data_IF_804604724827
#
_entry.id   IF_804604724827
#
_cell.length_a   1.000
_cell.length_b   1.000
_cell.length_c   1.000
_cell.angle_alpha   90.00
_cell.angle_beta   90.00
_cell.angle_gamma   90.00
#
_symmetry.space_group_name_H-M   'P 1'
#
loop_
_entity.id
_entity.type
_entity.pdbx_description
1 polymer ?
#
# COMPACT_ATOMS: atom_id res chain seq x y z
N UNK A 1 6.01 11.08 22.72
CA UNK A 1 7.50 10.19 23.05
C UNK A 1 8.27 10.90 22.54
N UNK A 2 9.53 10.08 22.64
CA UNK A 2 11.27 10.69 22.14
C UNK A 2 10.83 10.26 20.48
N UNK A 3 11.72 11.38 19.87
CA UNK A 3 11.80 11.12 18.31
C UNK A 3 12.54 10.30 18.44
N UNK A 4 12.58 9.05 17.77
CA UNK A 4 14.04 8.17 16.93
C UNK A 4 15.32 9.09 16.60
N UNK A 5 16.23 8.64 17.83
CA UNK A 5 17.82 9.10 17.22
C UNK A 5 18.12 8.67 15.89
N UNK A 6 18.06 8.88 14.57
CA UNK A 6 18.86 7.37 13.30
C UNK A 6 20.42 7.57 13.36
N UNK A 7 20.96 8.06 14.69
CA UNK A 7 22.10 7.72 14.79
C UNK A 7 22.78 6.79 15.74
N UNK A 8 21.28 6.11 16.26
CA UNK A 8 21.92 5.01 17.07
C UNK A 8 20.96 3.81 16.77
N UNK A 9 21.03 4.08 14.72
CA UNK A 9 20.55 3.32 13.82
C UNK A 9 21.41 2.06 13.81
N UNK A 10 22.66 1.74 13.48
CA UNK A 10 23.61 1.37 13.34
C UNK A 10 24.24 0.35 14.56
N UNK A 11 23.58 0.81 15.85
CA UNK A 11 24.19 0.07 17.23
C UNK A 11 22.94 -0.83 17.09
N UNK A 12 21.74 -0.52 16.76
CA UNK A 12 20.70 -1.55 17.15
C UNK A 12 20.46 -2.34 15.87
N UNK A 13 20.61 -2.57 14.78
CA UNK A 13 20.18 -2.93 13.35
C UNK A 13 21.24 -4.35 13.52
N UNK A 14 22.50 -4.96 14.44
CA UNK A 14 22.93 -6.36 14.48
C UNK A 14 22.18 -6.82 15.55
N UNK A 15 22.07 -6.11 16.75
CA UNK A 15 20.70 -6.91 17.54
C UNK A 15 19.05 -7.14 16.71
N UNK A 16 18.81 -6.12 16.32
CA UNK A 16 17.69 -6.79 15.86
C UNK A 16 17.32 -7.85 14.44
N UNK A 17 18.61 -7.63 13.85
CA UNK A 17 18.54 -8.72 13.24
C UNK A 17 18.83 -10.21 13.72
N UNK A 18 20.08 -10.19 14.48
CA UNK A 18 19.82 -11.64 15.74
C UNK A 18 18.38 -12.31 16.14
N UNK A 19 18.25 -11.17 16.67
CA UNK A 19 16.95 -11.21 17.69
C UNK A 19 15.37 -11.47 16.75
N UNK A 20 15.15 -10.33 15.90
CA UNK A 20 13.76 -10.48 15.97
C UNK A 20 13.59 -10.39 14.21
N UNK A 21 14.61 -10.31 13.55
CA UNK A 21 14.40 -10.71 12.05
C UNK A 21 13.63 -12.26 11.73
N UNK A 22 12.39 -12.03 11.38
CA UNK A 22 12.10 -13.50 10.84
C UNK A 22 12.40 -14.40 9.23
N UNK A 23 14.07 -14.76 9.74
CA UNK A 23 14.58 -14.96 8.55
C UNK A 23 14.06 -16.53 8.65
N UNK A 24 13.88 -17.40 8.69
CA UNK A 24 12.44 -18.47 8.36
C UNK A 24 11.27 -18.09 7.84
N UNK A 25 10.91 -17.44 8.26
CA UNK A 25 9.06 -16.94 7.65
C UNK A 25 9.28 -16.43 6.22
N UNK A 26 10.79 -15.34 6.53
CA UNK A 26 10.53 -14.44 5.10
C UNK A 26 11.12 -15.31 4.16
N UNK A 27 12.13 -16.62 4.09
CA UNK A 27 12.52 -17.59 3.13
C UNK A 27 11.08 -18.83 2.83
N UNK A 28 10.64 -18.98 3.88
CA UNK A 28 9.33 -20.08 3.23
C UNK A 28 8.31 -18.69 2.38
N UNK A 29 8.27 -17.63 2.73
CA UNK A 29 7.54 -17.29 1.68
C UNK A 29 8.24 -16.69 0.31
N UNK A 30 9.20 -16.94 0.55
CA UNK A 30 10.10 -16.34 -0.82
C UNK A 30 10.53 -17.67 -1.62
N UNK A 31 10.26 -18.42 -0.96
CA UNK A 31 10.28 -19.79 -2.00
C UNK A 31 9.00 -20.45 -2.06
N UNK A 32 8.14 -19.44 -1.70
CA UNK A 32 6.99 -20.35 -2.11
C UNK A 32 6.42 -21.44 -1.18
N UNK A 33 7.03 -22.62 -0.50
CA UNK A 33 7.20 -23.64 -0.33
C UNK A 33 7.86 -24.72 -1.26
N UNK A 34 8.11 -24.12 -2.02
CA UNK A 34 9.15 -25.30 -3.00
C UNK A 34 10.38 -25.53 -1.75
N UNK A 35 11.25 -26.68 -2.53
CA UNK A 35 12.59 -26.75 -1.52
C UNK A 35 13.82 -25.46 -1.74
N UNK A 36 13.76 -25.07 -0.12
CA UNK A 36 14.63 -23.46 0.05
C UNK A 36 16.00 -23.66 -0.87
N UNK A 37 17.00 -24.83 -0.64
CA UNK A 37 18.12 -24.55 -1.14
C UNK A 37 18.26 -24.78 -2.53
N UNK A 38 17.29 -25.43 -3.53
CA UNK A 38 17.12 -24.60 -4.86
C UNK A 38 16.58 -23.58 -5.28
N UNK A 39 15.47 -23.30 -4.26
CA UNK A 39 15.01 -22.11 -5.46
C UNK A 39 15.27 -20.76 -4.65
N UNK A 40 15.47 -20.63 -3.50
CA UNK A 40 16.40 -19.32 -2.66
C UNK A 40 17.31 -18.80 -3.33
N UNK A 41 18.03 -19.33 -3.58
CA UNK A 41 19.74 -19.56 -4.43
C UNK A 41 19.86 -18.53 -5.40
N UNK A 42 18.68 -18.38 -6.23
CA UNK A 42 17.84 -17.22 -7.40
C UNK A 42 17.60 -16.43 -7.63
N UNK A 43 17.12 -16.14 -5.94
CA UNK A 43 16.29 -14.36 -5.64
C UNK A 43 17.42 -13.51 -5.19
N UNK A 44 17.38 -12.41 -6.14
CA UNK A 44 18.39 -11.35 -5.47
C UNK A 44 17.87 -10.58 -4.69
N UNK A 45 18.13 -10.26 -3.54
CA UNK A 45 18.52 -9.50 -2.67
C UNK A 45 19.77 -8.25 -2.62
N UNK A 46 19.49 -7.28 -2.16
CA UNK A 46 20.31 -5.90 -2.54
C UNK A 46 20.19 -5.31 -0.62
N UNK A 47 21.32 -5.23 -0.48
CA UNK A 47 21.89 -4.42 0.54
C UNK A 47 22.65 -2.92 0.76
N UNK A 48 21.34 -2.34 0.68
CA UNK A 48 21.59 -0.60 1.26
C UNK A 48 22.36 -0.35 2.41
N UNK A 49 23.34 0.60 2.40
CA UNK A 49 24.27 0.71 3.39
C UNK A 49 24.26 2.57 3.83
N UNK A 50 24.18 3.17 4.60
CA UNK A 50 24.28 4.87 4.92
C UNK A 50 24.90 5.52 3.80
N UNK A 51 25.66 5.29 3.23
CA UNK A 51 26.28 5.76 2.60
C UNK A 51 25.80 5.59 0.97
N UNK A 52 24.33 5.10 1.15
CA UNK A 52 23.55 4.64 0.00
C UNK A 52 24.21 4.12 -1.17
N UNK A 53 25.09 2.77 -0.65
CA UNK A 53 25.83 2.29 -1.36
C UNK A 53 24.97 0.80 -1.68
N UNK A 54 24.66 0.65 -3.01
CA UNK A 54 23.40 -0.34 -3.10
C UNK A 54 24.68 -1.38 -3.55
N UNK A 55 25.05 -3.02 -2.92
CA UNK A 55 25.06 -3.99 -3.04
C UNK A 55 24.03 -5.02 -3.73
N UNK A 56 24.14 -4.94 -4.52
CA UNK A 56 22.59 -5.58 -5.71
C UNK A 56 23.67 -6.69 -5.89
N UNK A 57 22.45 -7.94 -6.75
CA UNK A 57 22.73 -9.41 -6.99
C UNK A 57 23.22 -10.16 -5.56
N UNK A 58 23.19 -10.33 -4.36
CA UNK A 58 23.40 -10.97 -3.74
C UNK A 58 22.65 -12.12 -3.48
N UNK A 59 22.70 -13.27 -3.30
CA UNK A 59 21.80 -14.58 -3.42
C UNK A 59 22.51 -15.37 -2.24
N UNK A 60 21.44 -16.10 -1.52
CA UNK A 60 21.83 -16.84 -0.48
C UNK A 60 21.28 -18.72 -0.57
N UNK A 61 22.20 -19.38 -0.21
CA UNK A 61 21.75 -20.79 -0.32
C UNK A 61 20.68 -20.70 0.50
N UNK A 62 20.63 -20.53 1.80
CA UNK A 62 19.38 -20.77 2.93
C UNK A 62 19.45 -19.90 3.85
N UNK A 63 18.02 -19.55 4.83
CA UNK A 63 18.37 -18.79 5.85
C UNK A 63 19.21 -18.70 7.01
N UNK A 64 19.85 -19.42 6.94
CA UNK A 64 21.37 -19.34 7.70
C UNK A 64 22.23 -18.22 7.18
N UNK A 65 22.49 -18.70 6.05
CA UNK A 65 23.29 -17.91 5.42
C UNK A 65 23.24 -16.73 4.99
N UNK A 66 21.65 -16.06 4.77
CA UNK A 66 21.55 -15.06 4.70
C UNK A 66 21.59 -14.23 5.80
N UNK A 67 21.01 -15.12 7.17
CA UNK A 67 20.73 -14.35 8.66
C UNK A 67 22.66 -13.84 9.31
N UNK A 68 23.63 -15.04 8.85
CA UNK A 68 24.94 -14.80 8.84
C UNK A 68 25.90 -13.56 8.15
N UNK A 69 24.96 -13.19 7.32
CA UNK A 69 25.14 -12.22 6.27
C UNK A 69 24.67 -10.54 6.67
N UNK A 70 23.25 -10.63 6.93
CA UNK A 70 22.59 -9.65 6.96
C UNK A 70 23.18 -9.27 8.80
N UNK A 71 23.63 -9.91 9.41
CA UNK A 71 23.79 -9.83 10.89
C UNK A 71 25.37 -9.05 10.91
N UNK A 72 26.22 -9.19 9.89
CA UNK A 72 27.80 -9.12 10.00
C UNK A 72 27.42 -7.97 9.39
N UNK A 73 26.91 -7.84 7.97
CA UNK A 73 26.90 -6.52 7.00
C UNK A 73 26.45 -5.20 7.73
N UNK A 74 24.86 -5.55 8.16
CA UNK A 74 23.89 -4.62 9.32
C UNK A 74 23.32 -3.40 8.44
N UNK A 75 22.72 -3.97 6.96
CA UNK A 75 22.83 -2.49 6.08
C UNK A 75 21.32 -1.90 6.76
N UNK A 76 21.50 -0.40 6.15
CA UNK A 76 20.34 0.45 6.82
C UNK A 76 18.64 -0.41 5.90
N UNK A 77 19.05 -0.96 4.99
CA UNK A 77 17.87 -1.34 3.94
C UNK A 77 17.97 -3.08 3.64
N UNK A 78 16.76 -3.73 3.53
CA UNK A 78 17.23 -4.79 2.71
C UNK A 78 16.10 -4.78 1.65
N UNK A 79 16.24 -4.67 0.30
CA UNK A 79 15.84 -4.93 -0.55
C UNK A 79 15.44 -6.44 -1.58
N UNK A 80 13.97 -6.77 -2.23
CA UNK A 80 14.06 -7.64 -2.59
C UNK A 80 13.75 -7.57 -3.82
N UNK A 81 14.45 -8.70 -5.09
CA UNK A 81 14.19 -8.48 -6.54
C UNK A 81 13.67 -9.87 -7.16
N UNK A 82 14.11 -9.63 -8.23
CA UNK A 82 13.88 -11.21 -8.89
C UNK A 82 13.97 -12.46 -8.29
N UNK A 83 13.57 -13.45 -8.69
CA UNK A 83 14.34 -15.07 -9.08
C UNK A 83 14.55 -15.05 -10.36
N UNK A 84 15.81 -14.95 -10.30
CA UNK A 84 16.51 -15.31 -11.84
C UNK A 84 17.13 -16.76 -12.21
N UNK A 85 17.66 -17.17 -13.39
CA UNK A 85 17.44 -17.94 -13.86
C UNK A 85 18.59 -19.11 -13.57
N UNK A 86 19.97 -17.74 -13.23
CA UNK A 86 20.93 -18.15 -12.50
C UNK A 86 20.98 -17.90 -11.58
N UNK A 87 22.19 -17.64 -9.87
CA UNK A 87 22.44 -17.75 -9.02
C UNK A 87 22.95 -15.65 -9.16
N UNK A 88 22.20 -15.17 -8.62
CA UNK A 88 22.47 -13.35 -8.92
C UNK A 88 24.28 -12.84 -8.59
N UNK A 89 24.58 -13.92 -7.79
CA UNK A 89 25.83 -13.65 -7.06
C UNK A 89 26.89 -13.97 -8.12
N UNK A 90 26.35 -15.03 -9.07
CA UNK A 90 27.25 -15.06 -10.09
C UNK A 90 27.14 -14.24 -11.53
N UNK A 91 25.89 -13.70 -11.76
CA UNK A 91 25.73 -13.15 -12.71
C UNK A 91 26.78 -12.52 -14.26
N UNK A 92 27.84 -12.26 -13.31
CA UNK A 92 28.79 -12.22 -14.83
C UNK A 92 29.67 -13.17 -15.32
N UNK A 93 29.22 -14.40 -15.00
CA UNK A 93 29.67 -15.85 -15.23
C UNK A 93 28.24 -16.30 -16.60
N UNK A 94 27.44 -15.37 -16.85
CA UNK A 94 26.12 -15.99 -18.01
C UNK A 94 25.66 -14.80 -18.46
N UNK A 95 25.85 -15.55 -19.84
CA UNK A 95 25.47 -13.85 -20.95
C UNK A 95 23.68 -14.10 -21.18
N UNK A 96 23.14 -15.04 -20.36
CA UNK A 96 22.04 -14.92 -20.72
C UNK A 96 21.45 -15.07 -19.50
N UNK A 97 21.92 -14.44 -18.26
CA UNK A 97 21.33 -13.59 -16.85
C UNK A 97 20.43 -12.98 -17.31
N UNK A 98 19.23 -13.62 -16.70
CA UNK A 98 17.66 -12.98 -17.24
C UNK A 98 16.85 -13.29 -15.97
N UNK A 99 15.63 -12.41 -15.23
CA UNK A 99 14.59 -12.22 -14.18
C UNK A 99 13.74 -13.17 -14.79
N UNK A 100 12.83 -14.72 -14.05
CA UNK A 100 12.39 -15.48 -14.27
C UNK A 100 10.83 -14.98 -13.88
N UNK A 101 11.04 -14.71 -12.00
CA UNK A 101 9.74 -14.72 -11.83
C UNK A 101 9.93 -13.46 -10.84
N UNK A 102 8.84 -12.58 -10.12
CA UNK A 102 8.79 -11.91 -9.54
C UNK A 102 7.27 -11.00 -8.56
N UNK A 103 7.29 -11.82 -7.41
CA UNK A 103 5.53 -10.80 -7.29
C UNK A 103 5.43 -9.51 -7.65
N UNK A 104 4.45 -9.34 -8.25
CA UNK A 104 3.61 -8.01 -8.70
C UNK A 104 3.98 -6.90 -7.72
N UNK A 105 4.22 -5.92 -7.59
CA UNK A 105 3.93 -4.71 -6.59
C UNK A 105 3.24 -3.65 -6.69
N UNK A 106 3.05 -2.74 -5.81
CA UNK A 106 2.16 -1.92 -5.95
C UNK A 106 3.20 -0.82 -4.64
N UNK A 107 3.08 0.50 -5.06
CA UNK A 107 3.97 1.42 -3.95
C UNK A 107 3.07 2.50 -4.10
N UNK A 108 2.25 2.50 -2.77
CA UNK A 108 1.64 4.00 -2.37
C UNK A 108 2.51 5.26 -1.70
N UNK A 109 2.46 6.26 -1.99
CA UNK A 109 3.50 6.67 -1.35
C UNK A 109 2.87 8.20 -0.77
N UNK A 110 2.24 8.52 0.26
CA UNK A 110 1.50 9.87 0.39
C UNK A 110 2.28 11.46 -0.07
N UNK A 111 3.27 11.17 -0.59
CA UNK A 111 3.82 12.78 -1.20
C UNK A 111 3.23 12.43 -2.10
N UNK A 112 2.51 11.60 -3.15
CA UNK A 112 2.02 11.73 -4.08
C UNK A 112 0.42 12.40 -4.07
N UNK A 113 0.68 13.16 -2.82
CA UNK A 113 -1.02 13.52 -2.88
C UNK A 113 -0.79 15.02 -1.46
N UNK A 114 0.41 15.58 -1.80
CA UNK A 114 0.85 16.73 -1.62
C UNK A 114 0.16 18.02 -1.78
N UNK A 115 -0.42 17.51 -3.43
CA UNK A 115 -1.20 18.44 -3.78
C UNK A 115 -2.65 19.05 -3.40
N UNK A 116 -3.18 17.85 -3.15
CA UNK A 116 -4.65 17.76 -2.42
C UNK A 116 -4.48 17.54 -0.91
N UNK A 117 -3.61 17.20 -0.42
CA UNK A 117 -3.53 16.94 1.38
C UNK A 117 -3.66 18.50 2.32
N UNK A 118 -4.17 18.45 2.55
CA UNK A 118 -4.22 20.24 3.52
C UNK A 118 -3.42 19.89 5.18
N UNK A 119 -3.75 18.72 5.61
CA UNK A 119 -3.05 18.14 6.86
C UNK A 119 -2.06 17.92 7.46
N UNK A 120 -0.97 17.68 6.51
CA UNK A 120 0.20 17.41 6.01
C UNK A 120 1.33 17.54 5.09
N UNK A 121 2.54 18.00 4.91
CA UNK A 121 3.22 17.97 3.69
C UNK A 121 4.37 16.98 3.36
N UNK A 122 5.07 16.68 2.53
CA UNK A 122 6.12 15.75 2.29
C UNK A 122 6.17 14.95 2.92
N UNK A 123 7.17 14.45 4.14
CA UNK A 123 7.46 13.76 4.87
C UNK A 123 6.56 13.23 6.45
N UNK A 124 5.74 14.16 6.61
CA UNK A 124 4.98 14.11 7.87
C UNK A 124 3.36 13.42 6.94
N UNK A 125 3.67 12.77 8.33
CA UNK A 125 1.56 11.70 7.92
C UNK A 125 1.00 11.66 9.40
N UNK A 126 -0.22 11.95 9.19
CA UNK A 126 -1.16 12.12 10.42
C UNK A 126 -1.88 11.08 10.00
N UNK A 127 -3.18 10.72 11.11
CA UNK A 127 -4.49 9.89 11.31
C UNK A 127 -5.13 10.66 9.78
N UNK A 128 -5.34 11.64 9.57
CA UNK A 128 -6.26 12.36 8.59
C UNK A 128 -5.69 11.61 6.94
N UNK A 129 -4.29 12.20 6.90
CA UNK A 129 -3.52 12.07 5.62
C UNK A 129 -3.25 10.38 5.24
N UNK A 130 -3.45 9.79 6.29
CA UNK A 130 -3.65 8.10 6.33
C UNK A 130 -4.81 7.58 5.80
N UNK A 131 -5.93 7.87 5.28
CA UNK A 131 -7.59 7.79 4.99
C UNK A 131 -7.08 7.63 3.63
N UNK A 132 -6.00 7.84 2.83
CA UNK A 132 -5.80 7.85 1.15
C UNK A 132 -4.79 6.47 1.31
N UNK A 133 -4.06 5.86 2.45
CA UNK A 133 -3.73 4.77 2.29
C UNK A 133 -4.85 3.71 2.41
N UNK A 134 -5.87 3.83 3.36
CA UNK A 134 -6.51 3.07 3.88
C UNK A 134 -7.97 2.57 2.46
N UNK A 135 -8.25 3.73 2.06
CA UNK A 135 -8.81 3.98 0.68
C UNK A 135 -7.91 3.75 -0.24
N UNK A 136 -6.84 3.28 -0.92
CA UNK A 136 -5.97 2.83 -1.54
C UNK A 136 -5.45 0.78 -1.26
N UNK A 137 -5.51 0.91 0.04
CA UNK A 137 -5.63 -0.38 0.45
C UNK A 137 -6.98 -1.22 -0.15
N UNK A 138 -7.76 -0.44 0.35
CA UNK A 138 -9.62 -1.19 0.24
C UNK A 138 -9.51 -1.27 -1.22
N UNK A 139 -9.45 -0.33 -1.97
CA UNK A 139 -9.88 -0.44 -3.43
C UNK A 139 -9.04 -1.62 -4.50
N UNK A 140 -7.81 -1.28 -4.25
CA UNK A 140 -6.72 -1.93 -4.78
C UNK A 140 -7.33 -3.40 -4.18
N UNK A 141 -7.20 -3.92 -3.11
CA UNK A 141 -7.60 -5.39 -2.46
C UNK A 141 -8.80 -5.89 -3.63
N UNK A 142 -9.56 -4.86 -3.49
CA UNK A 142 -10.74 -5.67 -4.45
C UNK A 142 -11.16 -5.42 -5.39
N UNK A 143 -10.02 -4.42 -6.37
CA UNK A 143 -9.93 -4.92 -7.56
C UNK A 143 -9.05 -5.70 -7.90
N UNK A 144 -7.77 -6.10 -7.07
CA UNK A 144 -6.73 -7.16 -7.59
C UNK A 144 -7.86 -8.37 -7.44
N UNK A 145 -8.14 -9.09 -6.26
CA UNK A 145 -9.48 -10.18 -5.96
C UNK A 145 -10.58 -10.30 -7.32
N UNK A 146 -11.08 -9.14 -7.80
CA UNK A 146 -12.36 -9.22 -8.14
C UNK A 146 -12.16 -9.61 -9.76
N UNK A 147 -11.24 -8.31 -10.47
CA UNK A 147 -11.09 -7.95 -11.70
C UNK A 147 -9.76 -9.09 -12.07
N UNK A 148 -8.53 -9.37 -11.47
CA UNK A 148 -7.88 -10.25 -11.49
C UNK A 148 -7.55 -11.65 -10.94
N UNK A 149 -8.98 -11.98 -10.17
CA UNK A 149 -8.36 -13.01 -9.39
C UNK A 149 -7.23 -13.32 -8.34
N UNK A 150 -6.38 -12.42 -8.41
CA UNK A 150 -5.43 -12.90 -7.38
C UNK A 150 -5.75 -12.73 -5.64
N UNK A 151 -5.43 -14.09 -4.96
CA UNK A 151 -5.73 -14.14 -3.61
C UNK A 151 -4.71 -13.72 -2.51
N UNK A 152 -3.02 -13.84 -2.74
CA UNK A 152 -2.36 -13.75 -2.17
C UNK A 152 -1.54 -12.09 -1.92
N UNK A 153 -2.53 -11.38 -1.69
CA UNK A 153 -2.12 -9.83 -1.76
C UNK A 153 -1.13 -9.44 -0.12
N UNK A 154 -0.20 -8.96 0.20
CA UNK A 154 0.64 -9.03 1.62
C UNK A 154 0.91 -7.15 1.57
N UNK A 155 0.18 -6.51 2.29
CA UNK A 155 0.52 -4.94 2.42
C UNK A 155 1.00 -4.73 3.32
N UNK A 156 2.14 -4.20 3.66
CA UNK A 156 3.36 -3.79 4.09
C UNK A 156 3.29 -2.32 4.07
N UNK A 157 3.43 -2.11 5.16
CA UNK A 157 3.80 -0.54 5.73
C UNK A 157 4.90 -0.40 4.93
N UNK A 158 5.34 1.11 5.06
CA UNK A 158 7.07 1.50 4.55
C UNK A 158 7.43 1.59 5.20
N UNK A 159 7.41 2.06 6.34
CA UNK A 159 8.54 2.36 7.25
C UNK A 159 8.07 4.02 7.99
N UNK A 160 7.15 4.38 6.58
CA UNK A 160 7.19 6.05 7.25
C UNK A 160 5.66 6.58 6.96
N UNK A 161 5.14 7.04 5.75
CA UNK A 161 4.29 7.68 5.35
C UNK A 161 3.51 6.56 3.87
N UNK A 162 4.14 5.56 3.53
CA UNK A 162 3.09 4.68 2.38
C UNK A 162 3.08 3.20 2.64
N UNK A 163 2.34 2.79 1.87
CA UNK A 163 2.31 0.95 2.08
C UNK A 163 2.46 0.81 0.49
N UNK A 164 3.07 -0.79 0.48
CA UNK A 164 3.37 -1.89 -0.47
C UNK A 164 2.31 -2.69 -0.37
N UNK A 165 1.97 -3.10 -1.51
CA UNK A 165 1.62 -4.55 -1.93
C UNK A 165 2.81 -5.10 -2.41
N UNK A 166 2.52 -6.78 -1.98
CA UNK A 166 2.89 -7.92 -2.69
C UNK A 166 1.86 -8.89 -3.23
N UNK A 167 1.86 -8.72 -4.34
CA UNK A 167 0.82 -9.84 -4.91
C UNK A 167 1.92 -10.93 -5.59
N UNK A 168 1.44 -12.34 -4.64
CA UNK A 168 2.25 -13.66 -4.23
C UNK A 168 1.70 -14.32 -5.23
N UNK A 169 0.47 -14.28 -6.00
CA UNK A 169 -0.23 -15.22 -6.87
C UNK A 169 0.93 -16.15 -7.73
N UNK A 170 1.10 -17.05 -8.02
CA UNK A 170 2.32 -17.97 -9.45
C UNK A 170 1.40 -17.06 -10.73
N UNK A 171 0.73 -16.78 -10.69
CA UNK A 171 0.37 -16.34 -12.23
C UNK A 171 0.96 -14.78 -12.27
N UNK A 172 0.54 -13.56 -11.42
CA UNK A 172 1.36 -12.54 -10.72
C UNK A 172 2.65 -12.33 -11.37
N UNK A 173 2.98 -13.62 -10.58
CA UNK A 173 4.85 -13.73 -10.39
C UNK A 173 5.35 -13.84 -11.93
N UNK A 174 4.72 -14.92 -12.34
CA UNK A 174 5.40 -15.01 -13.93
C UNK A 174 4.86 -13.68 -14.97
N UNK A 175 4.02 -12.79 -14.70
CA UNK A 175 3.89 -11.91 -15.77
C UNK A 175 5.39 -11.11 -16.61
N UNK A 176 5.28 -10.84 -17.39
CA UNK A 176 6.33 -10.07 -17.79
C UNK A 176 6.03 -8.68 -17.97
N UNK A 177 6.78 -8.12 -18.07
CA UNK A 177 6.61 -6.44 -18.03
C UNK A 177 5.53 -5.76 -18.96
N UNK A 178 5.05 -6.22 -19.98
CA UNK A 178 3.90 -5.89 -20.76
C UNK A 178 3.08 -5.94 -19.90
N UNK A 179 3.09 -7.48 -19.61
CA UNK A 179 1.47 -8.17 -18.45
C UNK A 179 1.63 -6.92 -17.29
N UNK A 180 2.62 -6.67 -16.35
CA UNK A 180 2.81 -5.95 -15.41
C UNK A 180 2.28 -4.36 -15.64
N UNK A 181 2.85 -3.81 -17.04
CA UNK A 181 2.28 -2.55 -17.15
C UNK A 181 0.78 -2.76 -17.35
N UNK A 182 0.06 -3.66 -18.30
CA UNK A 182 -1.54 -3.83 -18.30
C UNK A 182 -2.20 -3.53 -17.40
N UNK A 183 -1.84 -4.60 -15.94
CA UNK A 183 -2.28 -4.49 -14.89
C UNK A 183 -2.49 -3.06 -14.59
N UNK A 184 -1.40 -2.20 -14.05
CA UNK A 184 -0.92 -1.07 -13.75
C UNK A 184 -1.56 0.26 -14.14
N UNK A 185 -1.62 -0.55 -15.55
CA UNK A 185 -2.40 1.12 -16.81
C UNK A 185 -3.98 0.40 -16.79
N UNK A 186 -4.29 -0.73 -16.34
CA UNK A 186 -6.08 -0.82 -16.09
C UNK A 186 -6.27 -0.19 -14.52
N UNK A 187 -5.42 -0.29 -13.38
CA UNK A 187 -6.14 -0.11 -12.19
C UNK A 187 -5.34 1.80 -12.05
N UNK A 188 -4.53 2.40 -12.92
CA UNK A 188 -4.24 3.46 -13.23
C UNK A 188 -5.58 4.39 -13.78
N UNK A 189 -5.88 5.48 -13.10
CA UNK A 189 -6.49 6.30 -13.51
C UNK A 189 -5.67 7.52 -14.15
N UNK A 190 -5.40 8.09 -15.17
CA UNK A 190 -4.81 8.80 -15.90
C UNK A 190 -5.68 10.21 -15.53
N UNK A 191 -5.11 10.61 -14.26
CA UNK A 191 -6.06 11.74 -13.61
C UNK A 191 -5.40 12.91 -14.33
N UNK A 192 -5.60 13.55 -15.87
CA UNK A 192 -5.76 14.51 -16.13
C UNK A 192 -7.04 14.75 -15.71
N UNK A 193 -7.67 16.07 -15.35
CA UNK A 193 -9.18 16.60 -15.31
C UNK A 193 -9.90 17.22 -16.57
N UNK A 194 -8.99 17.24 -17.82
CA UNK A 194 -9.03 17.34 -19.08
C UNK A 194 -9.69 15.89 -19.71
N UNK A 195 -9.16 14.75 -19.45
CA UNK A 195 -9.36 13.29 -19.86
C UNK A 195 -10.57 12.85 -19.48
N UNK A 196 -10.81 12.92 -18.39
CA UNK A 196 -12.33 12.85 -17.39
C UNK A 196 -13.91 13.40 -18.29
N UNK A 197 -13.31 14.74 -18.33
CA UNK A 197 -14.58 15.62 -19.15
C UNK A 197 -14.45 15.15 -20.25
N UNK A 198 -13.37 15.00 -21.48
CA UNK A 198 -13.84 14.37 -22.44
C UNK A 198 -14.43 13.17 -23.10
N UNK A 199 -14.14 12.08 -21.61
CA UNK A 199 -14.69 10.55 -22.01
C UNK A 199 -15.69 10.89 -21.78
N UNK A 200 -16.36 11.63 -20.86
CA UNK A 200 -17.73 12.02 -20.47
C UNK A 200 -19.10 12.69 -21.73
N UNK A 201 -18.21 12.92 -23.18
CA UNK A 201 -19.10 13.82 -24.01
C UNK A 201 -19.06 12.70 -24.87
N UNK A 202 -19.06 11.85 -24.97
CA UNK A 202 -19.44 10.97 -26.11
C UNK A 202 -19.78 9.95 -26.51
N UNK A 203 -19.55 8.87 -24.80
CA UNK A 203 -20.66 7.61 -24.34
C UNK A 203 -20.49 7.30 -23.26
N UNK A 204 -22.16 7.03 -22.51
CA UNK A 204 -22.77 6.55 -21.66
C UNK A 204 -22.00 5.55 -20.90
N UNK A 205 -20.81 5.26 -21.47
CA UNK A 205 -20.33 3.83 -20.96
C UNK A 205 -19.34 4.21 -20.06
N UNK A 206 -19.80 3.68 -19.09
CA UNK A 206 -18.64 3.76 -18.08
C UNK A 206 -17.86 2.19 -17.63
N UNK A 207 -16.50 2.76 -18.04
CA UNK A 207 -16.13 1.58 -17.47
C UNK A 207 -16.51 0.36 -16.44
N UNK A 208 -16.21 -0.78 -15.94
CA UNK A 208 -17.06 -1.57 -14.56
C UNK A 208 -15.81 -1.43 -13.65
N UNK A 209 -14.74 -1.49 -14.00
CA UNK A 209 -13.41 -1.02 -12.88
C UNK A 209 -13.73 0.54 -12.52
N UNK A 210 -14.48 1.47 -12.73
CA UNK A 210 -14.50 2.46 -12.73
C UNK A 210 -15.62 2.62 -11.58
N UNK A 211 -16.65 1.71 -11.83
CA UNK A 211 -18.04 1.75 -10.82
C UNK A 211 -18.00 1.43 -10.19
N UNK A 212 -16.58 -0.17 -9.82
CA UNK A 212 -16.97 -0.80 -8.58
C UNK A 212 -15.98 0.48 -7.76
N UNK A 213 -15.05 1.08 -8.28
CA UNK A 213 -14.00 2.28 -7.40
C UNK A 213 -15.16 3.15 -6.78
N UNK A 214 -15.74 3.86 -7.87
CA UNK A 214 -16.58 4.57 -7.60
C UNK A 214 -17.62 4.02 -6.28
N UNK A 215 -18.16 3.15 -6.74
CA UNK A 215 -18.91 2.74 -5.80
C UNK A 215 -18.14 2.29 -3.90
N UNK A 216 -17.02 2.10 -4.24
CA UNK A 216 -16.55 1.70 -2.96
C UNK A 216 -16.36 3.06 -2.26
N UNK A 217 -15.76 4.19 -3.04
CA UNK A 217 -15.56 5.49 -2.52
C UNK A 217 -16.60 6.14 -1.56
N UNK A 218 -17.63 6.41 -2.72
CA UNK A 218 -18.72 6.99 -1.84
C UNK A 218 -19.62 6.17 -1.27
N UNK A 219 -19.77 4.93 -0.77
CA UNK A 219 -20.09 4.24 0.37
C UNK A 219 -18.81 4.51 1.53
N UNK A 220 -17.52 4.69 1.11
CA UNK A 220 -16.71 4.39 2.32
C UNK A 220 -17.10 5.54 3.34
N UNK A 221 -16.50 4.99 4.79
CA UNK A 221 -16.53 6.36 5.87
C UNK A 221 -15.37 7.34 5.51
N UNK A 222 -14.26 6.27 5.15
CA UNK A 222 -12.80 7.14 5.14
C UNK A 222 -12.85 8.73 4.27
N UNK A 223 -13.99 8.27 2.84
CA UNK A 223 -14.21 9.48 2.09
C UNK A 223 -14.64 10.54 2.65
N UNK A 224 -16.07 9.84 3.64
CA UNK A 224 -16.70 11.15 4.06
C UNK A 224 -15.65 12.10 4.96
N UNK A 225 -14.87 11.65 5.66
CA UNK A 225 -14.51 12.09 6.92
C UNK A 225 -13.17 13.05 6.44
N UNK A 226 -12.33 12.54 5.11
CA UNK A 226 -11.61 13.44 4.07
C UNK A 226 -12.62 14.64 3.81
N UNK A 227 -13.80 14.58 3.20
CA UNK A 227 -14.32 15.89 3.07
C UNK A 227 -14.15 16.89 3.92
N UNK A 228 -14.70 16.48 5.00
CA UNK A 228 -14.31 17.32 6.38
C UNK A 228 -13.02 17.43 7.07
N UNK A 229 -12.25 16.75 7.05
CA UNK A 229 -10.83 16.86 7.77
C UNK A 229 -10.02 17.60 6.65
N UNK A 230 -9.83 17.66 4.97
CA UNK A 230 -9.32 18.12 4.43
C UNK A 230 -9.97 19.74 3.82
N UNK A 231 -11.13 20.14 4.10
CA UNK A 231 -11.67 21.15 4.32
C UNK A 231 -12.22 21.37 2.77
N UNK A 232 -13.10 20.13 2.46
CA UNK A 232 -13.05 20.24 1.26
C UNK A 232 -14.82 20.90 1.16
N UNK A 233 -15.25 20.74 2.66
CA UNK A 233 -16.97 21.39 2.58
C UNK A 233 -16.86 22.76 3.15
N UNK A 234 -15.63 22.89 3.46
CA UNK A 234 -15.63 24.93 3.61
C UNK A 234 -15.82 25.60 2.42
N UNK A 235 -16.69 26.92 2.88
CA UNK A 235 -16.96 28.16 1.44
C UNK A 235 -15.82 28.59 0.35
N UNK A 236 -14.89 27.91 0.88
CA UNK A 236 -13.28 27.98 0.08
C UNK A 236 -13.43 26.79 -0.61
N UNK A 237 -13.59 25.70 0.37
CA UNK A 237 -13.30 24.03 -0.17
C UNK A 237 -14.38 23.37 -1.44
N UNK A 238 -15.71 24.38 -1.22
CA UNK A 238 -17.13 23.88 -2.31
C UNK A 238 -16.34 24.17 -3.43
N UNK A 239 -15.49 25.44 -3.86
CA UNK A 239 -15.36 25.69 -4.61
C UNK A 239 -14.76 24.78 -5.90
N UNK A 240 -13.92 23.69 -4.85
CA UNK A 240 -13.09 23.18 -5.63
C UNK A 240 -13.98 22.05 -6.54
N UNK A 241 -15.40 21.63 -6.03
CA UNK A 241 -16.09 20.84 -6.99
C UNK A 241 -16.10 21.70 -8.87
N UNK A 242 -15.74 22.58 -8.78
CA UNK A 242 -15.64 23.42 -10.25
C UNK A 242 -14.26 22.55 -10.95
N UNK A 243 -13.35 22.57 -10.18
CA UNK A 243 -11.86 22.12 -10.71
C UNK A 243 -11.82 20.93 -11.59
N UNK A 244 -11.30 21.52 -13.08
CA UNK A 244 -11.41 20.75 -14.29
C UNK A 244 -12.72 20.80 -15.07
N UNK A 245 -14.01 21.10 -14.66
CA UNK A 245 -15.28 21.36 -15.50
C UNK A 245 -14.95 22.08 -16.65
N UNK A 246 -14.88 21.65 -17.84
CA UNK A 246 -15.18 22.43 -19.27
C UNK A 246 -16.31 22.81 -19.83
N UNK A 247 -17.35 22.83 -19.38
CA UNK A 247 -18.85 22.90 -20.05
C UNK A 247 -19.57 23.46 -18.94
N UNK A 248 -20.03 24.83 -19.56
CA UNK A 248 -20.22 25.93 -19.22
C UNK A 248 -21.73 25.44 -18.43
N UNK A 249 -22.61 24.86 -18.92
CA UNK A 249 -23.55 24.76 -18.40
C UNK A 249 -23.60 23.74 -17.16
N UNK A 250 -22.90 22.59 -17.25
CA UNK A 250 -22.61 21.64 -15.34
C UNK A 250 -21.64 22.48 -14.66
N UNK A 251 -20.90 24.08 -15.08
CA UNK A 251 -20.61 24.64 -13.97
C UNK A 251 -21.03 25.63 -13.67
N UNK A 252 -22.58 26.24 -14.39
CA UNK A 252 -23.19 26.81 -13.72
C UNK A 252 -24.45 25.95 -12.92
N UNK A 253 -24.49 25.03 -13.13
CA UNK A 253 -25.69 23.75 -12.03
C UNK A 253 -25.12 23.64 -10.95
N UNK A 254 -23.27 23.10 -11.31
CA UNK A 254 -22.92 23.19 -9.91
C UNK A 254 -22.50 24.33 -8.94
N UNK A 255 -22.44 25.37 -9.53
CA UNK A 255 -22.57 26.60 -8.65
C UNK A 255 -23.91 27.54 -8.15
N UNK A 256 -24.82 26.97 -8.85
CA UNK A 256 -26.13 27.31 -7.82
C UNK A 256 -25.88 26.01 -6.77
N UNK A 257 -25.69 24.56 -7.09
CA UNK A 257 -25.80 23.33 -6.14
C UNK A 257 -25.09 24.11 -5.00
N UNK A 258 -23.63 24.60 -5.02
CA UNK A 258 -23.07 25.16 -4.12
C UNK A 258 -23.25 26.61 -3.38
N UNK A 259 -24.15 27.06 -3.82
CA UNK A 259 -24.53 28.18 -3.25
C UNK A 259 -25.64 27.73 -2.17
N UNK A 260 -26.69 26.89 -2.78
CA UNK A 260 -27.50 26.19 -2.00
C UNK A 260 -26.76 25.48 -0.71
N UNK A 261 -25.77 24.38 -0.53
CA UNK A 261 -25.23 23.90 0.37
C UNK A 261 -24.48 24.91 1.25
N UNK A 262 -23.59 26.30 0.83
CA UNK A 262 -23.24 27.08 1.54
C UNK A 262 -24.39 27.64 2.50
N UNK A 263 -25.36 27.65 2.77
CA UNK A 263 -26.28 28.05 3.66
C UNK A 263 -26.12 26.93 4.74
N UNK A 264 -25.87 25.61 4.61
CA UNK A 264 -25.94 24.82 5.16
C UNK A 264 -24.64 24.89 6.29
N UNK A 265 -24.75 24.98 7.83
CA UNK A 265 -23.89 25.34 9.03
C UNK A 265 -23.02 24.22 9.17
N UNK A 266 -22.84 23.48 8.49
CA UNK A 266 -22.27 21.89 8.85
C UNK A 266 -22.00 21.04 7.94
N UNK A 267 -20.69 21.10 8.48
CA UNK A 267 -19.63 20.28 6.81
C UNK A 267 -20.17 18.95 6.67
N UNK A 268 -21.13 18.38 7.45
CA UNK A 268 -21.43 16.74 7.73
C UNK A 268 -22.55 17.10 6.70
N UNK A 269 -23.13 18.08 7.51
CA UNK A 269 -24.73 18.03 6.45
C UNK A 269 -24.63 18.48 4.86
N UNK A 270 -23.62 19.61 4.97
CA UNK A 270 -23.44 20.03 3.61
C UNK A 270 -23.04 18.63 2.22
N UNK A 271 -22.10 17.59 2.98
CA UNK A 271 -21.76 16.74 2.11
C UNK A 271 -22.58 15.53 2.15
N UNK A 272 -23.55 15.51 2.81
CA UNK A 272 -24.83 14.27 3.05
C UNK A 272 -25.98 15.42 1.52
N UNK A 273 -25.98 16.38 1.87
CA UNK A 273 -26.73 17.27 0.95
C UNK A 273 -26.15 16.77 -0.72
N UNK A 274 -24.87 17.29 -0.97
CA UNK A 274 -24.04 16.98 -1.91
C UNK A 274 -24.23 15.58 -2.57
N UNK A 275 -24.26 14.37 -1.61
CA UNK A 275 -24.42 13.26 -2.00
C UNK A 275 -26.04 13.06 -1.99
N UNK A 276 -27.13 13.65 -1.95
CA UNK A 276 -28.38 13.98 -2.28
C UNK A 276 -28.53 14.07 -3.47
N UNK A 277 -27.49 15.22 -4.28
CA UNK A 277 -27.96 16.12 -5.47
C UNK A 277 -27.55 15.22 -6.28
N UNK A 278 -25.91 14.43 -6.07
CA UNK A 278 -24.97 14.18 -7.12
C UNK A 278 -24.74 11.72 -6.94
N UNK A 279 -24.84 11.64 -5.33
CA UNK A 279 -24.83 10.32 -5.77
C UNK A 279 -26.20 9.51 -5.60
N UNK A 280 -26.26 8.24 -6.91
CA UNK A 280 -27.41 7.60 -6.41
C UNK A 280 -27.43 6.81 -5.47
N UNK A 281 -26.06 6.43 -4.89
CA UNK A 281 -26.41 5.10 -3.86
C UNK A 281 -27.13 5.88 -3.00
N UNK A 282 -26.72 7.08 -2.40
CA UNK A 282 -27.45 8.21 -1.40
C UNK A 282 -28.53 8.09 -1.92
N UNK A 283 -29.06 8.35 -2.51
CA UNK A 283 -30.34 8.65 -2.88
C UNK A 283 -31.30 7.09 -3.35
N UNK A 284 -31.05 6.05 -3.79
CA UNK A 284 -30.99 5.04 -3.54
C UNK A 284 -31.11 4.37 -1.89
N UNK A 285 -30.54 4.70 -0.98
CA UNK A 285 -30.45 4.52 0.53
C UNK A 285 -32.05 5.31 1.01
N UNK A 286 -31.94 6.44 0.59
CA UNK A 286 -32.41 7.54 1.27
C UNK A 286 -34.40 6.93 0.63
N UNK A 287 -34.42 6.34 -0.70
CA UNK A 287 -35.38 6.11 -1.07
C UNK A 287 -36.15 4.74 -0.36
N UNK A 288 -35.38 3.68 -0.40
CA UNK A 288 -35.69 2.69 0.45
C UNK A 288 -35.61 2.93 2.42
N UNK A 289 -35.68 3.96 2.87
CA UNK A 289 -35.67 4.28 3.43
C UNK A 289 -37.04 5.32 4.07
N UNK A 290 -37.93 5.40 2.47
CA UNK A 290 -39.30 6.40 2.35
C UNK A 290 -38.82 7.82 1.94
N UNK A 291 -38.34 8.73 2.46
CA UNK A 291 -37.58 9.73 2.47
C UNK A 291 -37.90 10.53 1.00
N UNK A 292 -38.38 11.56 0.95
CA UNK A 292 -39.34 12.08 -0.47
C UNK A 292 -37.53 12.85 -0.92
N UNK A 293 -37.54 12.65 -1.71
CA UNK A 293 -35.94 13.51 -2.56
C UNK A 293 -35.79 14.64 -3.01
N UNK A 294 -35.41 15.42 -3.01
CA UNK A 294 -35.34 16.30 -4.00
C UNK A 294 -34.66 16.92 -5.42
N UNK A 295 -34.70 17.03 -5.96
CA UNK A 295 -34.41 16.96 -7.57
C UNK A 295 -32.90 16.98 -7.76
N UNK A 296 -32.85 15.89 -8.45
CA UNK A 296 -31.45 15.23 -8.46
C UNK A 296 -30.32 16.10 -9.65
N UNK A 297 -29.11 16.13 -9.59
CA UNK A 297 -28.07 17.00 -10.47
C UNK A 297 -28.81 16.57 -11.92
N UNK A 298 -28.06 16.92 -13.41
CA UNK A 298 -27.92 16.87 -14.41
C UNK A 298 -27.47 15.30 -14.69
N UNK A 299 -27.17 14.83 -15.38
CA UNK A 299 -26.34 13.06 -15.36
C UNK A 299 -24.83 13.78 -15.58
N UNK A 300 -24.69 14.92 -16.24
CA UNK A 300 -23.36 15.46 -16.90
C UNK A 300 -23.10 16.09 -15.80
N UNK A 301 -23.51 16.87 -14.54
CA UNK A 301 -23.15 17.02 -13.48
C UNK A 301 -22.97 15.93 -12.31
N UNK A 302 -23.52 15.19 -12.18
CA UNK A 302 -23.48 13.45 -11.26
C UNK A 302 -22.24 13.03 -12.29
N UNK A 303 -21.74 13.40 -13.47
CA UNK A 303 -20.91 12.72 -13.98
C UNK A 303 -19.50 13.50 -13.60
N UNK A 304 -19.23 14.59 -13.25
CA UNK A 304 -18.05 15.47 -13.28
C UNK A 304 -17.78 15.32 -11.31
N UNK A 305 -19.00 14.72 -11.15
CA UNK A 305 -18.67 15.10 -9.45
C UNK A 305 -18.27 13.24 -9.25
N UNK A 306 -18.28 13.04 -9.91
CA UNK A 306 -17.95 11.41 -9.73
C UNK A 306 -16.76 11.58 -10.19
N UNK A 307 -15.98 12.63 -11.28
CA UNK A 307 -14.64 12.54 -11.68
C UNK A 307 -14.01 13.48 -10.52
N UNK A 308 -14.67 14.32 -9.76
CA UNK A 308 -14.23 15.25 -9.19
C UNK A 308 -13.78 14.21 -7.28
N UNK A 309 -14.71 13.27 -7.10
CA UNK A 309 -14.06 12.48 -6.27
C UNK A 309 -13.23 11.18 -6.66
N UNK A 310 -12.88 10.86 -7.59
CA UNK A 310 -12.11 9.94 -8.72
C UNK A 310 -11.00 10.69 -8.09
N UNK A 311 -10.68 11.94 -8.38
CA UNK A 311 -9.76 12.85 -8.48
C UNK A 311 -8.90 12.91 -7.30
N UNK A 312 -9.88 12.83 -6.28
CA UNK A 312 -8.91 13.49 -4.94
C UNK A 312 -8.95 12.14 -3.80
N UNK A 313 -9.29 10.64 -4.21
CA UNK A 313 -9.44 9.70 -3.12
C UNK A 313 -9.13 8.60 -3.83
N UNK A 314 -9.03 8.52 -5.12
CA UNK A 314 -8.37 7.23 -5.74
C UNK A 314 -6.76 7.16 -5.60
N UNK A 315 -6.66 5.55 -5.77
CA UNK A 315 -5.19 5.55 -5.63
C UNK A 315 -3.94 6.13 -6.59
N UNK A 316 -2.98 6.80 -6.03
CA UNK A 316 -1.93 7.15 -7.11
C UNK A 316 -0.54 6.40 -6.78
N UNK A 317 -0.60 5.64 -8.29
CA UNK A 317 0.71 4.80 -7.80
C UNK A 317 1.58 4.68 -8.63
N UNK A 318 2.28 4.82 -8.26
CA UNK A 318 4.13 4.37 -8.90
C UNK A 318 4.28 3.53 -9.61
N UNK A 319 4.18 3.76 -11.25
CA UNK A 319 3.82 2.90 -12.32
C UNK A 319 5.66 2.23 -12.75
N UNK A 320 6.47 2.80 -11.98
CA UNK A 320 7.99 2.35 -12.53
C UNK A 320 8.00 1.38 -11.21
N UNK A 321 7.69 1.39 -10.34
CA UNK A 321 8.05 0.04 -9.40
C UNK A 321 7.08 -0.99 -9.42
N UNK A 322 6.28 -1.04 -10.33
CA UNK A 322 5.39 -1.71 -10.71
C UNK A 322 5.59 -2.77 -11.88
N UNK A 323 5.84 -2.37 -12.99
CA UNK A 323 6.25 -2.73 -14.50
C UNK A 323 7.32 -3.35 -14.67
N UNK A 324 8.58 -3.13 -13.65
CA UNK A 324 10.33 -4.04 -13.80
C UNK A 324 9.96 -5.03 -13.27
N UNK A 325 10.13 -6.28 -14.66
CA UNK A 325 10.25 -7.71 -13.44
C UNK A 325 11.43 -7.85 -12.62
N UNK A 326 12.61 -6.85 -12.75
CA UNK A 326 13.79 -7.02 -11.79
C UNK A 326 14.11 -5.66 -10.95
N UNK A 327 12.61 -5.15 -10.89
CA UNK A 327 12.02 -3.60 -9.85
C UNK A 327 12.79 -4.27 -8.42
N UNK A 328 13.61 -3.39 -7.62
CA UNK A 328 13.96 -3.96 -6.04
C UNK A 328 12.96 -2.69 -5.30
N UNK A 329 12.11 -3.83 -4.38
CA UNK A 329 11.52 -3.03 -3.40
C UNK A 329 11.83 -3.64 -2.11
N UNK A 330 11.97 -2.77 -0.81
CA UNK A 330 11.58 -2.66 0.59
C UNK A 330 11.02 -4.27 1.09
N UNK A 331 12.20 -5.27 1.90
CA UNK A 331 11.54 -6.16 2.35
C UNK A 331 10.98 -6.30 3.16
N UNK A 332 9.57 -6.63 3.92
CA UNK A 332 8.57 -6.59 5.16
C UNK A 332 9.67 -6.60 6.04
N UNK A 333 9.62 -6.34 7.12
CA UNK A 333 10.15 -6.34 8.96
C UNK A 333 11.58 -5.50 8.75
N UNK A 334 11.84 -4.76 7.27
CA UNK A 334 13.06 -3.52 7.54
C UNK A 334 12.84 -2.41 8.54
N UNK A 335 13.90 -2.19 9.01
CA UNK A 335 13.88 -0.97 9.87
C UNK A 335 14.05 0.23 8.96
N UNK A 336 12.98 1.25 9.12
CA UNK A 336 13.04 2.50 8.62
C UNK A 336 13.98 3.32 9.00
N UNK A 337 14.93 4.17 7.98
CA UNK A 337 16.59 4.53 8.40
C UNK A 337 16.39 5.80 9.57
N UNK A 338 15.09 6.46 9.26
CA UNK A 338 14.81 7.98 9.83
C UNK A 338 13.91 8.25 10.79
N UNK A 339 13.18 6.88 10.75
CA UNK A 339 11.79 6.59 11.56
C UNK A 339 12.19 5.69 12.66
N UNK A 340 12.96 4.79 12.78
CA UNK A 340 13.20 3.78 13.69
C UNK A 340 12.04 2.17 13.60
N UNK A 341 11.17 2.34 12.42
CA UNK A 341 10.20 2.17 12.56
C UNK A 341 9.84 0.39 11.24
N UNK A 342 9.41 -0.48 11.91
CA UNK A 342 9.63 -1.67 11.04
C UNK A 342 8.31 -1.40 9.89
N UNK A 343 8.96 -2.07 9.05
CA UNK A 343 8.01 -2.53 7.70
C UNK A 343 7.15 -3.29 7.75
N UNK A 344 6.08 -3.41 8.62
CA UNK A 344 5.30 -4.67 9.51
C UNK A 344 4.31 -4.93 8.11
N UNK A 345 3.54 -6.14 8.10
CA UNK A 345 2.46 -6.58 6.97
C UNK A 345 1.43 -5.85 7.79
N UNK A 346 0.42 -5.78 7.11
CA UNK A 346 -1.21 -4.78 7.63
C UNK A 346 -1.76 -5.87 7.32
N UNK A 347 -2.92 -5.84 8.35
CA UNK A 347 -4.52 -6.64 7.24
C UNK A 347 -4.93 -5.50 6.82
N UNK A 348 -6.10 -5.52 5.47
CA UNK A 348 -6.37 -4.65 4.57
C UNK A 348 -8.03 -4.45 5.71
N UNK A 349 -8.31 -4.92 6.55
CA UNK A 349 -9.26 -5.27 7.46
C UNK A 349 -9.06 -4.10 8.58
N UNK A 350 -7.77 -3.94 8.70
CA UNK A 350 -7.09 -3.33 9.99
C UNK A 350 -6.52 -1.93 9.56
N UNK A 351 -6.47 -1.11 8.26
CA UNK A 351 -5.93 -0.28 7.81
C UNK A 351 -6.17 0.73 8.35
N UNK A 352 -7.92 1.28 8.25
CA UNK A 352 -8.16 1.83 8.63
C UNK A 352 -8.12 2.67 10.29
N UNK A 353 -7.62 1.58 11.06
CA UNK A 353 -7.82 1.71 12.93
C UNK A 353 -6.21 1.58 12.99
N UNK A 354 -5.46 2.08 12.35
CA UNK A 354 -4.07 1.81 12.31
C UNK A 354 -3.45 3.59 13.30
N UNK A 355 -2.84 2.89 14.13
CA UNK A 355 -2.00 4.46 15.11
C UNK A 355 -0.62 4.40 14.51
N UNK A 356 -0.28 4.94 13.44
CA UNK A 356 1.25 4.95 12.63
C UNK A 356 2.23 4.95 14.31
N UNK A 357 1.91 5.79 15.37
CA UNK A 357 2.89 6.23 16.55
C UNK A 357 3.15 4.97 17.15
N UNK A 358 2.18 3.78 17.27
CA UNK A 358 2.12 2.69 18.14
C UNK A 358 2.59 1.75 17.17
N UNK A 359 3.46 1.54 15.98
CA UNK A 359 3.59 0.93 15.08
C UNK A 359 4.75 0.18 15.52
N UNK A 360 5.50 -0.63 15.44
CA UNK A 360 6.47 -1.51 16.31
C UNK A 360 7.84 -0.25 15.45
N UNK A 361 9.12 0.19 16.91
CA UNK A 361 9.99 0.37 16.50
C UNK A 361 11.58 -0.03 16.93
N UNK A 362 12.27 0.14 16.43
CA UNK A 362 13.80 -0.81 16.88
C UNK A 362 14.16 -0.89 17.88
N UNK A 363 14.39 0.54 18.57
CA UNK A 363 14.65 1.24 20.06
C UNK A 363 13.56 0.09 20.91
N UNK A 364 12.40 1.06 20.73
CA UNK A 364 11.55 0.49 21.82
C UNK A 364 11.04 -1.46 21.57
N UNK A 365 11.30 -1.95 20.81
CA UNK A 365 11.38 -3.71 20.39
C UNK A 365 12.21 -3.93 21.24
N UNK A 366 13.73 -3.55 21.09
CA UNK A 366 14.88 -3.99 21.47
C UNK A 366 15.00 -3.87 23.40
N UNK A 367 14.12 -2.75 24.00
CA UNK A 367 13.72 -2.97 25.15
C UNK A 367 12.73 -3.83 25.74
N UNK A 368 12.16 -4.29 24.98
CA UNK A 368 10.35 -5.17 25.37
C UNK A 368 11.43 -6.90 25.21
N UNK A 369 12.41 -6.97 24.22
CA UNK A 369 13.08 -8.29 24.31
C UNK A 369 13.31 -9.23 26.30
N UNK A 370 12.96 -9.71 26.79
CA UNK A 370 13.43 -10.58 27.63
C UNK A 370 15.20 -10.23 28.04
N UNK A 371 15.23 -10.10 29.48
CA UNK A 371 16.76 -10.21 29.41
C UNK A 371 16.49 -11.78 29.52
N UNK A 372 16.73 -12.89 29.28
CA UNK A 372 16.88 -13.99 29.22
C UNK A 372 18.59 -14.08 29.97
N UNK A 373 18.48 -14.44 31.00
CA UNK A 373 19.84 -14.34 31.58
C UNK A 373 20.82 -15.52 30.70
N UNK A 374 21.92 -15.19 30.63
CA UNK A 374 23.15 -15.93 29.69
C UNK A 374 23.22 -17.42 29.70
N UNK A 375 22.71 -18.33 29.61
CA UNK A 375 22.48 -19.88 30.11
C UNK A 375 21.68 -20.10 28.73
N UNK A 376 22.35 -20.65 28.13
CA UNK A 376 21.41 -21.36 26.61
C UNK A 376 21.32 -20.55 25.39
N UNK A 377 22.31 -19.65 25.01
CA UNK A 377 22.18 -19.20 23.34
C UNK A 377 22.14 -20.16 22.37
N UNK A 378 20.91 -20.24 21.57
CA UNK A 378 21.24 -20.77 20.50
C UNK A 378 20.36 -21.47 19.89
N UNK A 379 19.15 -22.02 20.61
CA UNK A 379 17.69 -22.33 20.45
C UNK A 379 16.55 -21.54 19.18
N UNK A 380 16.28 -22.15 17.87
CA UNK A 380 15.29 -21.44 17.38
C UNK A 380 14.14 -21.03 18.03
N UNK A 381 13.88 -22.04 19.26
CA UNK A 381 12.50 -22.07 20.16
C UNK A 381 12.70 -20.43 20.57
N UNK A 382 13.77 -19.98 21.25
CA UNK A 382 14.09 -18.52 21.87
C UNK A 382 13.81 -17.74 21.03
N UNK A 383 14.44 -17.67 20.08
CA UNK A 383 14.18 -16.23 18.52
C UNK A 383 12.34 -16.37 18.66
N UNK A 384 12.05 -17.43 18.50
CA UNK A 384 10.13 -17.46 17.68
C UNK A 384 9.61 -17.08 19.14
N UNK A 385 9.91 -17.38 20.29
CA UNK A 385 9.22 -16.99 21.76
C UNK A 385 9.73 -15.45 21.78
N UNK A 386 10.86 -15.17 21.44
CA UNK A 386 11.12 -13.46 21.80
C UNK A 386 10.17 -12.62 21.04
N UNK A 387 10.15 -12.66 19.72
CA UNK A 387 9.33 -12.47 19.24
C UNK A 387 7.90 -12.22 19.17
N UNK A 388 7.47 -13.79 19.61
CA UNK A 388 5.72 -13.52 20.17
C UNK A 388 5.61 -12.71 21.39
N UNK A 389 6.65 -12.52 21.88
CA UNK A 389 6.29 -11.72 23.41
C UNK A 389 6.71 -9.79 23.38
N UNK A 390 7.38 -9.89 22.30
CA UNK A 390 7.02 -8.15 21.83
C UNK A 390 6.14 -7.52 20.69
N UNK A 391 6.06 -6.06 20.93
CA UNK A 391 5.00 -5.82 19.98
C UNK A 391 4.76 -6.18 18.74
N UNK A 392 6.19 -6.58 18.28
CA UNK A 392 6.47 -7.27 16.77
C UNK A 392 5.08 -8.62 16.47
N UNK A 393 5.08 -9.37 17.33
CA UNK A 393 4.76 -10.86 17.70
C UNK A 393 3.27 -10.53 16.93
N UNK A 394 2.16 -9.83 16.63
CA UNK A 394 0.97 -9.70 15.93
C UNK A 394 1.11 -9.61 14.55
N UNK A 395 2.24 -8.53 14.18
CA UNK A 395 2.70 -8.50 12.77
C UNK A 395 3.07 -9.88 11.88
N UNK A 396 3.83 -10.72 13.48
CA UNK A 396 4.27 -11.43 12.32
C UNK A 396 3.76 -12.96 12.46
N UNK A 397 3.03 -13.08 13.23
CA UNK A 397 1.25 -13.71 12.88
C UNK A 397 0.56 -13.58 12.36
N UNK A 398 0.18 -12.48 11.39
CA UNK A 398 -0.54 -12.19 10.44
C UNK A 398 0.40 -12.47 9.22
N UNK A 399 1.62 -12.54 9.09
CA UNK A 399 2.52 -12.51 8.08
C UNK A 399 2.85 -14.21 8.17
N UNK A 400 2.63 -14.87 9.06
CA UNK A 400 2.49 -16.72 9.25
C UNK A 400 1.28 -16.87 8.53
N UNK A 401 -0.15 -17.12 8.82
CA UNK A 401 -1.22 -16.76 7.84
C UNK A 401 -0.97 -17.28 6.61
N UNK A 402 -0.25 -15.72 6.23
CA UNK A 402 -0.29 -15.26 5.17
C UNK A 402 0.45 -16.10 4.19
N UNK A 403 1.68 -16.32 4.78
CA UNK A 403 2.46 -17.33 3.82
C UNK A 403 2.33 -18.69 3.93
N UNK A 404 1.39 -19.23 5.17
CA UNK A 404 0.83 -20.52 5.40
C UNK A 404 -0.19 -20.99 4.44
N UNK A 405 -1.07 -19.75 4.03
CA UNK A 405 -2.26 -19.98 2.75
C UNK A 405 -1.25 -20.25 1.37
N UNK A 406 -0.75 -19.29 1.38
CA UNK A 406 -0.38 -19.01 0.27
C UNK A 406 0.44 -20.20 -0.12
N UNK A 407 1.56 -20.91 0.98
CA UNK A 407 2.35 -22.40 0.51
C UNK A 407 0.85 -23.52 0.43
N UNK A 408 0.53 -23.33 1.25
CA UNK A 408 -1.05 -24.48 1.14
C UNK A 408 -1.47 -24.52 -0.69
N UNK A 409 -1.86 -23.46 -1.36
CA UNK A 409 -2.25 -23.40 -2.11
C UNK A 409 -1.27 -23.25 -3.50
N UNK A 410 -0.21 -23.41 -3.64
CA UNK A 410 0.84 -23.49 -3.79
C UNK A 410 1.13 -24.87 -4.41
N UNK A 411 0.75 -25.69 -3.26
CA UNK A 411 1.04 -27.18 -2.86
C UNK A 411 0.19 -27.89 -3.70
N UNK A 412 -1.59 -27.83 -3.61
CA UNK A 412 -2.30 -27.91 -4.74
C UNK A 412 -2.46 -27.78 -5.67
N UNK A 413 -1.83 -27.23 -6.66
CA UNK A 413 -1.66 -26.60 -7.72
C UNK A 413 -0.40 -26.92 -8.34
N UNK A 414 0.09 -27.87 -7.81
CA UNK A 414 1.25 -28.97 -8.20
C UNK A 414 0.30 -30.42 -8.76
#
# INVERSE_FOLDING_TARGET
MANFDPSLLQQFLPEYYRRLFPFKLLCKWLTYGKDLSASFQMRELAFIFEDDRHARYRSFEDATELEKELCKASPQKLDIGAIYNHKPKDHKKFADFCPVERELVFDIDLTDYDDIRTCCSEAKVCRKCWRWISLAVGILSYLLEKHFGFKHCCWVFSGRRGIHCWVADAVARKLQNSGRAAVVEYLSLVMSAQKISKAATKRSFVHPMLEDAYRFLVQSHDVSEMMYEQGWMSDDGLMSLLDGCGNKEVEEEIRQIINEIKTIDCHEKRWNALRIKFDNYKRAELKRNGIELCEVASSQSSFHFRGYLLQRTYPRLDIHVSTGINHLLKSPFCVHPKTGLVAVPISPNQISQIDIEKLPRIDKLLHEVPKLDLLEAGKENERRYEIKQTSLGPYIKHFEEFVDRLVYDEQQQR
#
